data_IF_142100057665
#
_entry.id   IF_142100057665
#
_cell.length_a   1.000
_cell.length_b   1.000
_cell.length_c   1.000
_cell.angle_alpha   90.00
_cell.angle_beta   90.00
_cell.angle_gamma   90.00
#
_symmetry.space_group_name_H-M   'P 1'
#
loop_
_entity.id
_entity.type
_entity.pdbx_description
1 polymer ?
#
# COMPACT_ATOMS: atom_id res chain seq x y z
N UNK A 1 11.91 28.75 -30.06
CA UNK A 1 11.35 27.60 -29.69
C UNK A 1 10.62 28.27 -28.42
N UNK A 2 9.73 28.63 -28.09
CA UNK A 2 8.56 29.16 -26.99
C UNK A 2 8.80 28.43 -25.76
N UNK A 3 9.51 29.06 -24.82
CA UNK A 3 9.47 27.99 -23.30
C UNK A 3 8.07 27.64 -22.73
N UNK A 4 7.05 28.10 -23.37
CA UNK A 4 5.80 28.11 -23.09
C UNK A 4 5.46 26.27 -23.59
N UNK A 5 5.70 25.88 -24.54
CA UNK A 5 5.77 24.57 -25.18
C UNK A 5 6.11 23.15 -24.44
N UNK A 6 7.62 23.89 -23.67
CA UNK A 6 7.88 23.12 -23.25
C UNK A 6 7.61 22.77 -21.90
N UNK A 7 7.40 23.60 -21.16
CA UNK A 7 6.61 23.45 -20.05
C UNK A 7 4.93 23.02 -19.74
N UNK A 8 4.24 23.41 -20.80
CA UNK A 8 3.27 22.27 -21.24
C UNK A 8 3.29 21.14 -21.69
N UNK A 9 4.58 20.49 -22.60
CA UNK A 9 4.71 19.03 -23.11
C UNK A 9 5.73 18.20 -21.02
N UNK A 10 5.95 18.63 -20.52
CA UNK A 10 6.36 18.54 -18.92
C UNK A 10 5.32 17.95 -17.93
N UNK A 11 4.14 19.56 -18.37
CA UNK A 11 3.07 18.96 -17.29
C UNK A 11 2.01 17.71 -18.47
N UNK A 12 2.29 17.60 -18.82
CA UNK A 12 1.15 16.28 -19.79
C UNK A 12 2.15 15.30 -19.79
N UNK A 13 3.28 15.02 -19.60
CA UNK A 13 3.82 13.68 -19.18
C UNK A 13 4.06 13.23 -17.67
N UNK A 14 3.54 14.02 -17.21
CA UNK A 14 3.51 13.88 -15.71
C UNK A 14 2.36 13.55 -15.07
N UNK A 15 1.02 13.53 -16.29
CA UNK A 15 -0.26 13.02 -16.16
C UNK A 15 -0.54 11.37 -16.33
N UNK A 16 0.50 10.89 -16.73
CA UNK A 16 0.22 9.75 -17.92
C UNK A 16 0.21 8.41 -17.14
N UNK A 17 0.16 8.68 -15.72
CA UNK A 17 1.16 7.28 -14.95
C UNK A 17 0.52 7.36 -13.69
N UNK A 18 -0.55 7.85 -13.26
CA UNK A 18 -1.52 6.97 -11.64
C UNK A 18 -1.26 5.43 -11.94
N UNK A 19 -0.56 4.59 -11.08
CA UNK A 19 -1.71 3.42 -11.47
C UNK A 19 -2.86 3.62 -11.25
N UNK A 20 -4.05 2.84 -12.25
CA UNK A 20 -5.51 3.09 -10.96
C UNK A 20 -4.97 1.85 -9.74
N UNK A 21 -5.23 2.56 -8.65
CA UNK A 21 -5.74 1.93 -7.67
C UNK A 21 -7.03 1.33 -8.05
N UNK A 22 -7.34 -0.10 -8.29
CA UNK A 22 -8.45 -0.50 -8.33
C UNK A 22 -9.49 -0.48 -7.25
N UNK A 23 -9.08 -0.27 -6.50
CA UNK A 23 -9.77 -0.52 -4.87
C UNK A 23 -9.88 0.68 -3.92
N UNK A 24 -11.17 1.13 -3.72
CA UNK A 24 -11.14 1.81 -2.68
C UNK A 24 -10.42 1.03 -1.53
N UNK A 25 -9.64 1.56 -0.96
CA UNK A 25 -8.77 1.54 0.25
C UNK A 25 -9.02 2.01 1.29
N UNK A 26 -9.34 1.65 2.58
CA UNK A 26 -9.45 2.27 4.03
C UNK A 26 -8.69 1.74 4.91
N UNK A 27 -8.63 2.43 6.05
CA UNK A 27 -8.23 1.93 7.43
C UNK A 27 -9.75 1.45 8.22
N UNK A 28 -9.33 0.09 8.93
CA UNK A 28 -10.30 -0.34 9.91
C UNK A 28 -10.76 1.11 11.42
N UNK A 29 -9.44 1.64 11.93
CA UNK A 29 -9.40 3.15 12.62
C UNK A 29 -9.57 4.45 12.28
N UNK A 30 -10.19 4.65 10.92
CA UNK A 30 -10.66 5.72 10.51
C UNK A 30 -12.07 5.98 10.75
N UNK A 31 -12.55 7.02 11.28
CA UNK A 31 -13.76 6.93 12.09
C UNK A 31 -14.82 6.90 10.99
N UNK A 32 -14.46 7.21 9.88
CA UNK A 32 -15.40 6.58 8.97
C UNK A 32 -16.07 4.93 8.56
N UNK A 33 -14.97 4.51 9.12
CA UNK A 33 -15.15 2.91 9.57
C UNK A 33 -15.60 2.87 10.53
N UNK A 34 -14.67 2.57 11.50
CA UNK A 34 -14.78 2.32 13.04
C UNK A 34 -15.04 3.88 13.63
N UNK A 35 -16.35 4.50 14.18
CA UNK A 35 -17.13 5.81 14.41
C UNK A 35 -16.66 5.49 15.86
N UNK A 36 -15.91 5.85 16.41
CA UNK A 36 -16.06 6.09 18.03
C UNK A 36 -17.05 6.90 18.80
N UNK A 37 -17.60 7.19 17.89
CA UNK A 37 -19.36 8.11 18.05
C UNK A 37 -20.51 6.82 17.55
N UNK A 38 -21.50 7.08 18.45
CA UNK A 38 -22.69 6.31 18.45
C UNK A 38 -22.76 6.20 17.42
N UNK A 39 -22.75 6.42 16.48
CA UNK A 39 -23.25 6.12 14.89
C UNK A 39 -22.58 5.50 14.50
N UNK A 40 -22.78 4.03 13.77
CA UNK A 40 -22.11 2.87 13.12
C UNK A 40 -21.66 3.85 11.75
N UNK A 41 -19.66 3.60 11.50
CA UNK A 41 -19.46 4.41 9.81
C UNK A 41 -20.87 3.75 8.63
N UNK A 42 -20.76 4.27 7.74
CA UNK A 42 -21.47 4.07 6.51
C UNK A 42 -20.65 4.62 5.72
N UNK A 43 -20.24 2.97 4.41
CA UNK A 43 -19.48 3.06 3.15
C UNK A 43 -20.07 2.78 2.20
N UNK A 44 -19.97 3.32 1.14
CA UNK A 44 -20.54 3.05 -0.46
C UNK A 44 -19.58 2.77 -0.91
N UNK A 45 -19.87 1.46 -1.96
CA UNK A 45 -19.70 0.98 -3.01
C UNK A 45 -19.56 1.46 -4.94
N UNK A 46 -19.82 2.60 -5.04
CA UNK A 46 -19.82 3.20 -6.03
C UNK A 46 -19.74 2.12 -7.37
N UNK A 47 -20.77 1.25 -7.98
CA UNK A 47 -20.80 0.30 -8.46
C UNK A 47 -20.74 1.05 -10.01
N UNK A 48 -19.18 1.25 -10.41
CA UNK A 48 -18.45 1.75 -11.67
C UNK A 48 -17.21 1.62 -11.58
N UNK A 49 -16.62 0.47 -12.20
CA UNK A 49 -15.29 0.37 -12.60
C UNK A 49 -14.33 0.23 -11.08
N UNK A 50 -13.75 0.84 -11.12
CA UNK A 50 -12.38 0.93 -9.56
C UNK A 50 -13.01 1.13 -8.58
N UNK A 51 -14.46 2.02 -8.68
CA UNK A 51 -15.17 1.99 -7.29
C UNK A 51 -16.11 0.85 -6.64
N UNK A 52 -15.72 -0.06 -7.67
CA UNK A 52 -17.17 -1.34 -7.36
C UNK A 52 -16.37 -2.56 -6.42
N UNK A 53 -15.02 -2.24 -5.84
CA UNK A 53 -14.53 -2.89 -4.82
C UNK A 53 -13.92 -2.04 -3.67
N UNK A 54 -13.71 -2.57 -2.08
CA UNK A 54 -13.08 -1.72 -1.51
C UNK A 54 -12.38 -2.67 -0.63
N UNK A 55 -11.51 -2.35 -0.30
CA UNK A 55 -10.20 -3.07 0.81
C UNK A 55 -10.39 -2.15 2.44
N UNK A 56 -10.55 -2.88 3.18
CA UNK A 56 -10.56 -2.75 4.46
C UNK A 56 -9.59 -3.52 5.09
N UNK A 57 -8.33 -2.38 5.83
CA UNK A 57 -7.30 -3.20 6.24
C UNK A 57 -7.41 -3.01 8.07
N UNK A 58 -7.09 -3.52 8.75
CA UNK A 58 -6.46 -3.34 10.11
C UNK A 58 -4.99 -2.79 9.93
N UNK A 59 -4.90 -1.39 10.64
CA UNK A 59 -3.73 -0.76 10.36
C UNK A 59 -2.37 -1.33 11.56
N UNK A 60 -1.54 -0.91 12.00
CA UNK A 60 -0.62 -1.27 12.97
C UNK A 60 -1.09 -1.36 13.99
N UNK A 61 -2.21 -0.73 14.44
CA UNK A 61 -2.82 -0.47 15.66
C UNK A 61 -3.27 -2.41 16.73
N UNK A 62 -3.23 -3.38 15.28
CA UNK A 62 -3.51 -4.44 15.87
C UNK A 62 -2.29 -4.97 16.20
N UNK A 63 -1.00 -4.58 15.57
CA UNK A 63 -0.02 -4.62 16.08
C UNK A 63 1.08 -4.58 17.76
N UNK A 64 0.18 -3.37 17.66
CA UNK A 64 0.26 -3.06 19.45
C UNK A 64 -0.80 -3.34 20.29
N UNK A 65 -1.55 -3.78 20.14
CA UNK A 65 -2.40 -4.42 21.29
C UNK A 65 -2.36 -4.62 22.92
N UNK A 66 -2.35 -3.50 23.26
CA UNK A 66 -2.22 -3.63 24.93
C UNK A 66 -3.08 -4.00 25.66
N UNK A 67 -4.63 -4.81 24.47
CA UNK A 67 -5.81 -5.06 25.45
C UNK A 67 -6.02 -4.52 26.95
N UNK A 68 -5.64 -2.94 26.91
CA UNK A 68 -6.54 -1.97 28.24
C UNK A 68 -7.88 -1.80 27.87
N UNK A 69 -8.26 -1.70 26.38
CA UNK A 69 -9.69 -1.07 26.29
C UNK A 69 -10.46 -2.62 25.05
N UNK A 70 -11.63 -3.05 25.22
CA UNK A 70 -12.07 -3.82 24.15
C UNK A 70 -12.09 -2.43 22.55
N UNK A 71 -11.89 -3.39 21.77
CA UNK A 71 -12.80 -2.51 20.63
C UNK A 71 -13.25 -3.40 20.08
N UNK A 72 -14.28 -2.46 19.91
CA UNK A 72 -16.07 -2.60 19.26
C UNK A 72 -16.24 -1.66 17.97
N UNK A 73 -16.87 -2.34 17.18
CA UNK A 73 -16.08 -1.85 15.53
C UNK A 73 -17.90 -2.08 14.89
N UNK A 74 -18.53 -1.37 15.01
CA UNK A 74 -19.88 -1.82 13.39
C UNK A 74 -19.93 -0.55 12.72
N UNK A 75 -19.76 -0.88 11.32
CA UNK A 75 -19.66 -0.26 10.15
C UNK A 75 -20.97 -0.70 9.26
N UNK A 76 -21.65 -0.59 8.41
CA UNK A 76 -22.21 -0.94 6.83
C UNK A 76 -21.26 -0.75 5.74
N UNK A 77 -21.69 -1.48 4.89
CA UNK A 77 -21.24 -1.20 3.51
C UNK A 77 -22.00 -1.22 2.17
N UNK A 78 -22.81 0.02 2.08
CA UNK A 78 -23.75 -0.01 0.65
C UNK A 78 -23.27 -0.40 -0.76
N UNK A 79 -23.90 -0.91 -1.56
CA UNK A 79 -24.00 -0.61 -3.19
C UNK A 79 -24.95 0.21 -3.61
N UNK A 80 -24.78 0.26 -5.07
CA UNK A 80 -25.72 0.71 -5.85
C UNK A 80 -26.71 0.16 -6.13
N UNK A 81 -27.82 0.77 -6.35
CA UNK A 81 -29.28 0.11 -6.61
C UNK A 81 -29.07 -1.18 -7.41
N UNK A 82 -29.55 -2.17 -7.06
CA UNK A 82 -29.70 -3.48 -7.21
C UNK A 82 -28.41 -4.14 -7.80
N UNK A 83 -27.55 -4.26 -6.77
CA UNK A 83 -25.87 -4.98 -7.13
C UNK A 83 -26.11 -5.15 -5.56
N UNK A 84 -25.42 -6.55 -5.15
CA UNK A 84 -25.59 -7.38 -4.54
C UNK A 84 -23.92 -7.14 -4.01
N UNK A 85 -23.38 -7.41 -2.84
CA UNK A 85 -22.09 -7.74 -2.13
C UNK A 85 -21.64 -8.74 -1.74
N UNK A 86 -20.24 -9.17 -2.09
CA UNK A 86 -19.89 -9.83 -1.84
C UNK A 86 -18.61 -9.62 -1.03
N UNK A 87 -18.59 -9.76 0.10
CA UNK A 87 -17.80 -10.01 1.44
C UNK A 87 -16.37 -11.07 1.77
N UNK A 88 -15.29 -11.17 1.29
CA UNK A 88 -14.22 -12.05 1.21
C UNK A 88 -13.28 -11.32 2.67
N UNK A 89 -12.80 -12.33 3.70
CA UNK A 89 -11.70 -12.53 4.35
C UNK A 89 -10.65 -12.60 4.16
N UNK A 90 -9.98 -11.69 3.33
CA UNK A 90 -7.95 -11.92 2.84
C UNK A 90 -7.27 -12.88 3.68
N UNK A 91 -7.18 -12.07 4.82
CA UNK A 91 -6.31 -12.16 5.94
C UNK A 91 -7.42 -12.08 7.38
N UNK A 92 -6.97 -13.04 8.16
CA UNK A 92 -7.39 -12.69 9.93
C UNK A 92 -6.58 -13.70 10.50
N UNK A 93 -6.21 -12.68 11.66
CA UNK A 93 -5.71 -14.14 12.39
C UNK A 93 -6.60 -13.59 14.34
N UNK A 94 -7.34 -13.86 15.07
CA UNK A 94 -8.32 -13.55 15.60
C UNK A 94 -8.27 -14.75 16.92
N UNK A 95 -8.10 -14.24 18.08
CA UNK A 95 -8.11 -14.84 19.33
C UNK A 95 -8.68 -16.17 19.79
N UNK A 96 -8.98 -17.38 19.58
CA UNK A 96 -9.75 -18.61 20.92
C UNK A 96 -9.77 -18.56 21.75
N UNK A 97 -10.15 -18.93 22.64
CA UNK A 97 -9.56 -19.34 24.27
C UNK A 97 -9.38 -20.60 23.81
N UNK A 98 -9.29 -21.43 24.98
CA UNK A 98 -8.69 -22.80 25.43
C UNK A 98 -9.81 -23.54 25.22
N UNK A 99 -10.97 -23.54 25.25
CA UNK A 99 -12.04 -24.35 24.90
C UNK A 99 -12.71 -23.78 23.10
N UNK A 100 -11.69 -23.18 21.93
CA UNK A 100 -11.93 -23.04 21.10
C UNK A 100 -12.92 -22.06 20.53
N UNK A 101 -13.89 -21.33 21.59
CA UNK A 101 -14.69 -20.57 21.35
C UNK A 101 -13.47 -19.11 21.00
N UNK A 102 -14.31 -17.95 20.14
CA UNK A 102 -14.19 -16.67 19.59
C UNK A 102 -13.86 -15.76 21.37
N UNK A 103 -12.49 -14.99 21.42
CA UNK A 103 -12.55 -14.38 22.00
C UNK A 103 -12.66 -13.18 21.13
N UNK A 104 -11.91 -12.87 20.06
CA UNK A 104 -11.81 -11.63 18.55
C UNK A 104 -12.79 -12.14 17.61
N UNK A 105 -13.60 -11.49 17.27
CA UNK A 105 -14.60 -12.32 16.32
C UNK A 105 -15.18 -10.96 15.19
N UNK A 106 -15.31 -11.24 14.28
CA UNK A 106 -16.25 -10.74 13.10
C UNK A 106 -17.72 -11.61 13.18
N UNK A 107 -18.33 -10.85 12.80
CA UNK A 107 -20.07 -11.48 11.71
C UNK A 107 -20.21 -10.04 11.11
N UNK A 108 -21.04 -10.85 10.45
CA UNK A 108 -21.86 -10.18 8.96
C UNK A 108 -23.47 -10.37 9.34
N UNK A 109 -24.45 -9.45 8.84
CA UNK A 109 -25.14 -9.73 8.17
C UNK A 109 -25.85 -8.33 7.27
N UNK A 110 -27.04 -8.93 6.60
CA UNK A 110 -27.97 -8.09 5.48
C UNK A 110 -28.62 -7.53 6.59
N UNK A 111 -28.92 -5.93 5.49
CA UNK A 111 -29.62 -5.26 6.03
C UNK A 111 -30.99 -5.18 4.64
N UNK A 112 -32.07 -4.59 5.26
CA UNK A 112 -32.58 -4.12 4.05
C UNK A 112 -32.37 -2.55 4.03
N UNK A 113 -32.13 -2.07 2.62
CA UNK A 113 -32.12 -0.90 2.28
C UNK A 113 -32.81 -0.17 2.28
N UNK A 114 -33.00 0.94 3.38
CA UNK A 114 -34.68 1.74 2.97
C UNK A 114 -34.84 2.44 1.48
N UNK A 115 -36.18 1.43 1.26
CA UNK A 115 -36.90 2.31 0.21
C UNK A 115 -37.19 3.34 0.25
N UNK A 116 -36.26 5.01 -0.52
CA UNK A 116 -37.00 5.86 -0.44
C UNK A 116 -37.69 5.99 -2.06
N UNK A 117 -39.16 6.21 -1.46
CA UNK A 117 -40.35 6.09 -3.15
C UNK A 117 -40.55 8.10 -2.91
N UNK A 118 -39.98 8.66 -3.86
CA UNK A 118 -40.04 10.20 -3.99
C UNK A 118 -39.88 11.17 -2.50
N UNK A 119 -40.95 10.90 -1.64
CA UNK A 119 -40.62 12.07 -0.61
C UNK A 119 -41.01 11.16 0.49
N UNK A 120 -41.60 9.71 0.73
CA UNK A 120 -42.12 9.12 1.91
C UNK A 120 -40.77 7.97 1.68
N UNK A 121 -40.05 8.12 2.72
CA UNK A 121 -39.18 7.29 3.81
C UNK A 121 -39.84 6.25 4.66
N UNK A 122 -39.69 4.78 3.42
CA UNK A 122 -40.55 3.87 4.58
C UNK A 122 -39.43 3.14 5.31
N UNK A 123 -38.98 3.59 6.54
CA UNK A 123 -38.12 2.92 7.74
C UNK A 123 -38.69 1.33 7.96
N UNK A 124 -38.60 0.35 6.91
CA UNK A 124 -38.72 -0.78 7.14
C UNK A 124 -37.46 -1.16 7.65
N UNK A 125 -36.75 -1.20 8.53
CA UNK A 125 -35.40 -2.30 8.92
C UNK A 125 -35.97 -3.19 9.56
N UNK A 126 -35.92 -4.37 8.67
CA UNK A 126 -35.57 -5.79 8.74
C UNK A 126 -34.21 -5.87 8.04
N UNK A 127 -33.94 -7.11 9.50
CA UNK A 127 -32.06 -7.20 9.34
C UNK A 127 -32.54 -8.83 9.77
N UNK A 128 -31.74 -9.09 8.96
CA UNK A 128 -31.41 -10.74 8.97
C UNK A 128 -30.25 -11.00 10.51
N UNK A 129 -30.73 -12.03 10.76
CA UNK A 129 -30.08 -12.29 11.84
C UNK A 129 -28.37 -12.45 11.86
N UNK A 130 -27.68 -12.01 12.60
CA UNK A 130 -26.15 -11.94 12.43
C UNK A 130 -25.69 -13.70 12.22
N UNK A 131 -24.64 -13.59 11.12
CA UNK A 131 -23.45 -14.96 11.22
C UNK A 131 -22.91 -15.69 12.13
N UNK A 132 -22.70 -16.45 12.11
CA UNK A 132 -21.51 -17.11 13.23
C UNK A 132 -20.07 -16.36 13.43
N UNK A 133 -19.77 -16.47 14.63
CA UNK A 133 -18.68 -15.98 14.75
C UNK A 133 -17.82 -16.26 14.37
N UNK A 134 -16.67 -15.36 13.48
CA UNK A 134 -16.10 -15.69 12.60
C UNK A 134 -14.45 -15.27 13.65
N UNK A 135 -13.23 -16.25 13.43
CA UNK A 135 -12.45 -15.92 14.18
C UNK A 135 -11.19 -17.21 13.98
N UNK A 136 -9.71 -17.19 14.40
CA UNK A 136 -8.49 -18.28 13.98
C UNK A 136 -7.85 -17.23 12.60
N UNK A 137 -7.20 -18.62 12.80
CA UNK A 137 -6.12 -18.01 11.27
C UNK A 137 -6.90 -17.79 9.89
N UNK A 138 -7.19 -17.40 8.84
CA UNK A 138 -7.66 -17.38 7.66
C UNK A 138 -6.60 -16.26 7.16
N UNK A 139 -6.20 -17.18 6.48
CA UNK A 139 -5.48 -16.62 4.98
C UNK A 139 -6.36 -17.10 3.48
N UNK A 140 -6.94 -16.21 2.89
CA UNK A 140 -7.44 -17.10 1.44
C UNK A 140 -6.50 -17.45 0.68
N UNK A 141 -5.26 -17.26 0.64
CA UNK A 141 -4.54 -17.98 0.03
C UNK A 141 -4.28 -19.73 0.17
N UNK A 142 -4.51 -19.98 1.60
CA UNK A 142 -4.39 -21.43 1.93
C UNK A 142 -5.13 -21.77 2.91
N UNK A 143 -6.50 -21.82 2.45
CA UNK A 143 -7.85 -22.48 2.94
C UNK A 143 -7.68 -23.03 2.20
N UNK A 144 -7.33 -24.10 1.86
CA UNK A 144 -7.10 -25.02 0.76
C UNK A 144 -6.12 -26.52 0.96
N UNK A 145 -5.46 -26.39 2.39
CA UNK A 145 -4.21 -27.50 2.34
C UNK A 145 -4.75 -28.56 3.30
N UNK A 146 -5.89 -28.18 3.72
CA UNK A 146 -6.17 -29.05 5.34
C UNK A 146 -7.44 -29.92 5.41
N UNK A 147 -8.17 -30.35 4.35
CA UNK A 147 -9.24 -30.57 4.23
C UNK A 147 -9.83 -31.39 3.18
N UNK A 148 -8.90 -31.66 2.19
CA UNK A 148 -9.72 -32.08 1.09
C UNK A 148 -8.94 -34.17 1.11
N UNK A 149 -8.94 -34.42 2.09
CA UNK A 149 -8.96 -36.03 2.61
C UNK A 149 -9.78 -36.52 2.35
N UNK A 150 -10.83 -35.99 2.89
CA UNK A 150 -11.86 -36.57 3.21
C UNK A 150 -13.45 -36.11 2.60
N UNK A 151 -13.49 -36.04 1.00
CA UNK A 151 -14.78 -36.63 0.75
C UNK A 151 -15.00 -36.17 -0.80
N UNK A 152 -14.49 -36.80 -1.50
CA UNK A 152 -15.29 -36.82 -2.90
C UNK A 152 -16.53 -36.02 -3.16
N UNK A 153 -16.79 -35.25 -3.54
CA UNK A 153 -17.67 -34.57 -4.00
C UNK A 153 -17.91 -32.72 -3.27
N UNK A 154 -17.13 -31.87 -3.32
CA UNK A 154 -17.16 -30.59 -3.18
C UNK A 154 -17.37 -30.30 -4.78
N UNK A 155 -18.59 -29.49 -4.99
CA UNK A 155 -18.56 -28.66 -6.05
C UNK A 155 -18.21 -27.33 -6.38
N UNK A 156 -17.83 -27.39 -6.89
CA UNK A 156 -17.01 -25.94 -7.25
C UNK A 156 -17.52 -24.78 -7.21
N UNK A 157 -18.64 -24.67 -7.03
CA UNK A 157 -19.94 -23.64 -6.62
C UNK A 157 -20.27 -23.27 -5.10
N UNK A 158 -19.36 -24.18 -3.83
CA UNK A 158 -19.68 -24.42 -2.65
C UNK A 158 -18.91 -23.09 -2.56
N UNK A 159 -19.68 -22.27 -1.83
CA UNK A 159 -19.68 -21.08 -0.99
C UNK A 159 -17.96 -21.39 -0.09
N UNK A 160 -17.03 -20.53 -0.03
CA UNK A 160 -15.61 -20.43 0.53
C UNK A 160 -16.43 -20.39 2.28
N UNK A 161 -15.80 -20.51 3.21
CA UNK A 161 -15.70 -20.28 4.62
C UNK A 161 -15.34 -19.42 5.35
N UNK A 162 -14.80 -17.88 4.31
CA UNK A 162 -14.42 -16.92 4.07
C UNK A 162 -14.84 -15.74 3.89
N UNK A 163 -16.45 -16.39 3.22
CA UNK A 163 -16.76 -15.27 2.02
C UNK A 163 -18.60 -15.15 2.74
N UNK A 164 -19.05 -14.43 2.30
CA UNK A 164 -20.14 -14.18 2.79
C UNK A 164 -21.42 -13.32 1.41
N UNK A 165 -22.39 -13.36 1.17
CA UNK A 165 -22.60 -13.23 -0.01
C UNK A 165 -23.92 -12.01 0.58
N UNK A 166 -24.15 -10.74 0.02
CA UNK A 166 -25.22 -9.99 0.15
C UNK A 166 -26.27 -9.40 -1.12
N UNK A 167 -27.03 -10.14 -1.26
CA UNK A 167 -28.03 -9.85 -2.54
C UNK A 167 -28.58 -8.52 -2.21
N UNK A 168 -28.68 -7.88 -1.33
CA UNK A 168 -29.37 -6.82 -1.12
C UNK A 168 -28.96 -5.38 -1.28
N UNK A 169 -27.51 -5.77 -0.94
CA UNK A 169 -26.59 -4.59 -1.59
C UNK A 169 -26.18 -3.42 -0.27
N UNK A 170 -26.66 -4.40 0.75
CA UNK A 170 -26.51 -3.59 2.13
C UNK A 170 -25.74 -4.67 3.52
N UNK A 171 -24.78 -4.59 3.95
CA UNK A 171 -24.04 -5.22 4.54
C UNK A 171 -23.78 -4.98 6.26
N UNK A 172 -24.09 -5.45 6.96
CA UNK A 172 -23.01 -4.38 8.08
C UNK A 172 -22.50 -5.27 8.92
N UNK A 173 -21.41 -5.03 8.79
CA UNK A 173 -20.33 -5.76 9.80
C UNK A 173 -20.18 -5.31 11.30
N UNK A 174 -19.87 -6.43 11.98
CA UNK A 174 -19.43 -6.12 13.40
C UNK A 174 -17.86 -6.80 13.93
N UNK A 175 -17.03 -6.02 14.68
CA UNK A 175 -15.79 -6.41 15.06
C UNK A 175 -15.55 -6.35 16.24
N UNK A 176 -15.41 -7.75 16.98
CA UNK A 176 -15.07 -7.31 18.31
C UNK A 176 -13.54 -7.95 18.75
N UNK A 177 -12.81 -6.97 19.51
CA UNK A 177 -11.68 -7.54 19.93
C UNK A 177 -11.28 -7.25 21.24
N UNK A 178 -11.36 -8.30 22.04
CA UNK A 178 -11.71 -8.44 23.62
C UNK A 178 -10.69 -7.75 24.08
N UNK A 179 -10.73 -6.95 25.50
CA UNK A 179 -9.54 -6.98 26.25
C UNK A 179 -8.38 -7.61 26.98
N UNK A 180 -7.90 -8.43 26.12
CA UNK A 180 -6.50 -9.39 26.44
C UNK A 180 -5.27 -8.65 25.63
N UNK A 181 -4.74 -8.59 27.09
CA UNK A 181 -3.23 -8.21 25.70
C UNK A 181 -3.14 -9.33 25.19
N UNK A 182 -1.95 -9.43 23.93
CA UNK A 182 -0.96 -10.13 23.09
C UNK A 182 0.12 -11.25 23.67
N UNK A 183 -0.33 -12.31 23.55
CA UNK A 183 1.03 -13.24 24.13
C UNK A 183 1.73 -13.06 22.65
N UNK A 184 3.15 -13.51 23.23
CA UNK A 184 4.37 -13.33 22.53
C UNK A 184 4.37 -13.58 21.49
N UNK A 185 3.20 -15.12 20.70
CA UNK A 185 3.05 -15.94 19.44
C UNK A 185 1.86 -15.24 19.02
N UNK A 186 0.76 -14.16 19.79
CA UNK A 186 -0.40 -14.19 19.51
C UNK A 186 -0.09 -12.56 18.28
N UNK A 187 -0.94 -12.75 16.99
CA UNK A 187 -0.48 -11.44 16.11
C UNK A 187 -2.09 -11.30 16.20
N UNK A 188 -2.81 -9.90 15.53
CA UNK A 188 -4.12 -9.41 15.18
C UNK A 188 -3.54 -8.75 13.87
N UNK A 189 -4.71 -9.79 13.19
CA UNK A 189 -4.50 -9.35 11.99
C UNK A 189 -6.21 -9.06 11.21
N UNK A 190 -6.22 -7.88 10.32
CA UNK A 190 -7.33 -8.28 9.18
C UNK A 190 -7.82 -7.29 8.33
N UNK A 191 -8.21 -7.99 7.10
CA UNK A 191 -7.68 -7.82 5.84
C UNK A 191 -9.53 -8.07 5.08
N UNK A 192 -10.41 -7.58 4.76
CA UNK A 192 -10.96 -7.99 4.31
C UNK A 192 -12.00 -7.09 2.96
N UNK A 193 -12.33 -8.10 1.76
CA UNK A 193 -12.52 -7.10 0.36
C UNK A 193 -14.10 -7.23 0.42
N UNK A 194 -14.83 -6.12 -0.18
CA UNK A 194 -16.00 -6.14 -0.26
C UNK A 194 -16.07 -6.02 -1.87
N UNK A 195 -16.88 -6.49 -3.04
CA UNK A 195 -17.13 -6.73 -4.52
C UNK A 195 -18.65 -6.69 -4.67
N UNK A 196 -18.91 -5.46 -5.02
CA UNK A 196 -20.48 -5.08 -5.74
C UNK A 196 -20.38 -6.03 -7.09
N UNK A 197 -21.06 -6.65 -6.70
CA UNK A 197 -21.55 -7.69 -8.11
C UNK A 197 -23.27 -7.56 -8.23
N UNK A 198 -23.03 -7.74 -10.01
CA UNK A 198 -24.69 -8.26 -10.74
C UNK A 198 -24.70 -9.72 -10.91
N UNK A 199 -26.29 -9.86 -10.95
CA UNK A 199 -26.29 -10.86 -11.34
C UNK A 199 -26.64 -11.33 -12.61
N UNK A 200 -25.53 -12.32 -13.33
CA UNK A 200 -25.47 -12.40 -14.31
C UNK A 200 -25.07 -13.88 -14.92
N UNK A 201 -25.09 -14.84 -16.02
CA UNK A 201 -24.96 -16.49 -16.69
C UNK A 201 -23.33 -16.37 -16.87
N UNK A 202 -22.94 -15.36 -17.64
CA UNK A 202 -21.85 -15.53 -18.65
C UNK A 202 -21.62 -13.83 -18.48
N UNK A 203 -19.84 -14.11 -18.95
CA UNK A 203 -19.50 -12.73 -19.13
C UNK A 203 -19.92 -12.14 -19.79
N UNK A 204 -20.11 -10.32 -19.50
CA UNK A 204 -20.46 -9.31 -20.25
C UNK A 204 -19.32 -8.09 -20.70
N UNK A 205 -18.31 -8.57 -21.31
CA UNK A 205 -17.31 -7.54 -21.63
C UNK A 205 -16.39 -7.18 -20.08
N UNK A 206 -16.92 -5.85 -19.55
CA UNK A 206 -16.82 -5.17 -17.87
C UNK A 206 -17.03 -6.39 -17.06
N UNK A 207 -17.79 -6.71 -17.51
CA UNK A 207 -18.49 -8.18 -16.06
C UNK A 207 -17.48 -9.33 -16.48
N UNK A 208 -17.06 -10.12 -15.82
CA UNK A 208 -16.60 -11.59 -15.82
C UNK A 208 -17.72 -12.60 -14.61
N UNK A 209 -17.82 -13.46 -15.06
CA UNK A 209 -18.42 -14.32 -14.53
C UNK A 209 -17.47 -15.11 -13.15
N UNK A 210 -18.38 -15.15 -12.41
CA UNK A 210 -17.55 -15.42 -10.90
C UNK A 210 -17.63 -16.79 -10.48
N UNK A 211 -18.71 -16.82 -10.76
CA UNK A 211 -19.49 -18.43 -10.33
C UNK A 211 -20.93 -18.59 -9.99
N UNK A 212 -22.09 -19.29 -10.05
CA UNK A 212 -22.86 -19.72 -10.03
C UNK A 212 -24.19 -18.41 -10.90
N UNK A 213 -24.55 -17.81 -10.27
CA UNK A 213 -25.04 -16.35 -10.84
C UNK A 213 -24.47 -14.90 -10.55
N UNK A 214 -23.35 -14.55 -10.48
CA UNK A 214 -22.33 -13.63 -10.13
C UNK A 214 -21.02 -13.09 -11.49
N UNK A 215 -21.41 -11.93 -11.02
CA UNK A 215 -20.33 -11.28 -12.11
C UNK A 215 -20.39 -10.19 -11.26
N UNK A 216 -18.55 -10.06 -11.43
CA UNK A 216 -17.75 -8.86 -11.13
C UNK A 216 -17.05 -8.13 -11.90
N UNK A 217 -16.41 -7.06 -11.69
CA UNK A 217 -15.74 -6.07 -12.87
C UNK A 217 -14.56 -6.90 -13.05
N UNK A 218 -14.04 -6.88 -14.44
CA UNK A 218 -13.12 -7.74 -15.40
C UNK A 218 -11.94 -7.15 -14.76
N UNK A 219 -11.26 -6.38 -14.30
CA UNK A 219 -10.11 -5.65 -13.75
C UNK A 219 -10.10 -6.25 -12.26
N UNK A 220 -10.57 -6.68 -11.72
CA UNK A 220 -10.52 -7.91 -10.15
C UNK A 220 -10.39 -9.18 -10.50
N UNK A 221 -10.13 -9.67 -11.61
CA UNK A 221 -9.44 -10.93 -12.18
C UNK A 221 -7.81 -10.84 -12.05
N UNK A 222 -7.09 -12.27 -11.71
CA UNK A 222 -5.88 -11.75 -11.63
C UNK A 222 -5.06 -10.81 -10.60
N UNK A 223 -5.47 -9.99 -9.74
CA UNK A 223 -5.06 -8.89 -8.86
C UNK A 223 -4.51 -9.14 -7.92
N UNK A 224 -4.70 -9.96 -7.42
CA UNK A 224 -3.87 -10.54 -6.56
C UNK A 224 -5.06 -10.84 -4.81
N UNK A 225 -6.16 -10.46 -5.56
CA UNK A 225 -7.36 -10.65 -4.45
C UNK A 225 -8.22 -11.47 -4.06
N UNK A 226 -8.91 -12.15 -3.60
CA UNK A 226 -10.55 -13.12 -4.19
C UNK A 226 -11.22 -12.15 -3.88
N UNK A 227 -11.89 -11.59 -4.72
CA UNK A 227 -13.43 -11.46 -4.66
C UNK A 227 -14.14 -12.48 -4.92
N UNK A 228 -13.99 -13.20 -5.35
CA UNK A 228 -14.74 -14.22 -5.93
C UNK A 228 -15.57 -15.10 -4.67
N UNK A 229 -16.27 -15.64 -4.49
CA UNK A 229 -17.07 -16.30 -3.00
C UNK A 229 -17.07 -17.52 -3.15
N UNK A 230 -16.63 -17.84 -4.10
CA UNK A 230 -16.69 -19.72 -4.17
C UNK A 230 -15.11 -20.30 -4.07
N UNK A 231 -15.16 -21.80 -3.57
CA UNK A 231 -13.53 -22.24 -3.68
C UNK A 231 -12.65 -22.50 -4.61
N UNK A 232 -13.47 -22.30 -5.89
CA UNK A 232 -12.54 -22.69 -7.09
C UNK A 232 -11.63 -21.13 -7.04
N UNK A 233 -11.87 -20.15 -6.49
CA UNK A 233 -10.47 -19.12 -6.67
C UNK A 233 -10.60 -18.17 -7.94
N UNK A 234 -12.09 -18.58 -8.68
CA UNK A 234 -12.14 -18.60 -10.29
C UNK A 234 -11.32 -16.78 -10.77
N UNK A 235 -11.79 -16.00 -9.92
CA UNK A 235 -10.91 -15.05 -10.25
C UNK A 235 -9.09 -14.86 -10.35
N UNK A 236 -8.65 -15.50 -9.43
CA UNK A 236 -6.96 -15.75 -9.84
C UNK A 236 -6.25 -16.89 -10.10
N UNK A 237 -7.41 -17.43 -11.06
CA UNK A 237 -6.51 -19.01 -11.64
C UNK A 237 -6.57 -19.72 -10.98
N UNK A 238 -7.25 -20.22 -9.69
CA UNK A 238 -7.43 -20.71 -8.77
C UNK A 238 -6.60 -20.39 -7.40
N UNK A 239 -6.55 -21.19 -6.47
CA UNK A 239 -6.15 -21.07 -4.74
C UNK A 239 -5.15 -21.02 -4.33
N UNK A 240 -3.88 -21.31 -5.33
CA UNK A 240 -2.13 -22.19 -5.24
C UNK A 240 -1.87 -20.30 -4.85
N UNK A 241 -1.23 -20.75 -3.55
CA UNK A 241 -0.56 -19.43 -3.62
C UNK A 241 0.37 -19.27 -4.16
N UNK A 242 0.70 -17.69 -5.17
CA UNK A 242 1.29 -17.58 -6.21
C UNK A 242 2.79 -17.65 -5.87
N UNK A 243 3.65 -19.15 -5.56
CA UNK A 243 5.02 -19.04 -5.84
C UNK A 243 5.19 -19.10 -6.86
N UNK A 244 5.69 -17.97 -7.43
CA UNK A 244 6.48 -17.96 -8.99
C UNK A 244 6.54 -19.79 -9.62
N UNK A 245 6.20 -20.54 -9.89
CA UNK A 245 6.87 -21.71 -10.70
C UNK A 245 7.80 -21.62 -11.61
N UNK A 246 9.19 -21.46 -10.80
CA UNK A 246 10.07 -21.60 -11.72
C UNK A 246 10.12 -22.99 -12.76
N UNK A 247 9.68 -22.93 -13.17
CA UNK A 247 10.20 -24.23 -13.98
C UNK A 247 11.06 -23.82 -15.10
N UNK A 248 12.23 -24.43 -14.54
CA UNK A 248 13.34 -23.74 -15.10
C UNK A 248 13.77 -24.11 -16.68
N UNK A 249 12.96 -23.96 -17.64
CA UNK A 249 12.92 -23.50 -18.62
C UNK A 249 12.01 -22.91 -19.69
N UNK A 250 12.61 -21.34 -20.11
CA UNK A 250 13.05 -20.28 -20.74
C UNK A 250 11.58 -19.31 -19.88
N UNK A 251 12.55 -17.81 -19.57
CA UNK A 251 11.29 -17.03 -18.59
C UNK A 251 10.23 -16.49 -19.61
N UNK A 252 9.31 -17.06 -19.08
CA UNK A 252 7.52 -16.47 -19.52
C UNK A 252 7.18 -15.82 -17.91
N UNK A 253 7.99 -14.80 -17.75
CA UNK A 253 7.20 -14.01 -17.00
C UNK A 253 5.82 -13.47 -17.66
N UNK A 254 5.00 -13.80 -17.29
CA UNK A 254 3.02 -12.95 -17.73
C UNK A 254 3.67 -12.03 -17.40
N UNK A 255 3.97 -11.21 -18.78
CA UNK A 255 4.51 -9.29 -18.97
C UNK A 255 3.31 -8.72 -18.51
N UNK A 256 3.00 -8.25 -17.40
CA UNK A 256 1.92 -7.07 -17.32
C UNK A 256 2.25 -6.07 -16.34
N UNK A 257 2.93 -6.66 -15.40
CA UNK A 257 2.94 -5.60 -14.09
C UNK A 257 4.81 -5.17 -14.43
N UNK A 258 5.23 -6.70 -14.14
CA UNK A 258 7.02 -6.14 -14.72
C UNK A 258 7.61 -5.53 -15.89
N UNK A 259 6.80 -5.71 -17.15
CA UNK A 259 7.00 -4.73 -17.70
C UNK A 259 6.34 -3.73 -17.96
N UNK A 260 5.48 -3.44 -17.10
CA UNK A 260 5.02 -1.74 -16.82
C UNK A 260 5.90 -0.68 -16.16
N UNK A 261 5.98 -1.71 -14.72
CA UNK A 261 7.10 -1.07 -13.93
C UNK A 261 8.74 -0.84 -14.67
N UNK A 262 8.97 -1.86 -15.51
CA UNK A 262 10.50 -1.66 -16.13
C UNK A 262 10.41 -0.55 -17.20
N UNK A 263 9.43 -1.02 -17.97
CA UNK A 263 8.89 0.69 -19.26
C UNK A 263 9.35 2.18 -18.06
N UNK A 264 8.51 2.00 -17.18
CA UNK A 264 8.81 3.06 -16.62
C UNK A 264 9.80 3.76 -15.87
N UNK A 265 10.31 2.83 -15.40
CA UNK A 265 11.84 3.23 -14.55
C UNK A 265 12.72 3.28 -15.90
N UNK A 266 12.73 2.88 -17.27
CA UNK A 266 13.56 2.50 -18.21
C UNK A 266 13.48 4.40 -19.15
N UNK A 267 12.19 4.68 -19.05
CA UNK A 267 11.11 5.60 -19.68
C UNK A 267 11.72 6.86 -18.13
N UNK A 268 11.43 6.49 -17.55
CA UNK A 268 12.11 7.99 -16.45
C UNK A 268 13.36 8.14 -16.24
N UNK A 269 14.37 7.19 -16.28
CA UNK A 269 15.86 7.81 -16.23
C UNK A 269 15.77 8.24 -17.80
N UNK A 270 15.17 7.76 -19.09
CA UNK A 270 15.81 8.32 -20.15
C UNK A 270 15.24 10.09 -20.13
N UNK A 271 14.12 10.23 -19.35
CA UNK A 271 13.54 11.48 -19.53
C UNK A 271 14.40 12.40 -18.37
N UNK A 272 14.75 11.71 -17.64
CA UNK A 272 16.05 12.25 -16.46
C UNK A 272 17.38 12.70 -17.13
N UNK A 273 17.81 11.66 -17.83
CA UNK A 273 19.09 12.04 -18.78
C UNK A 273 18.79 13.27 -19.54
N UNK A 274 17.53 13.29 -20.44
CA UNK A 274 17.69 13.96 -21.62
C UNK A 274 17.38 15.57 -20.62
N UNK A 275 16.62 15.44 -19.44
CA UNK A 275 16.36 17.03 -19.05
C UNK A 275 17.54 17.40 -18.34
N UNK A 276 18.63 16.51 -17.98
CA UNK A 276 19.84 16.86 -17.14
C UNK A 276 20.67 16.95 -18.75
N UNK A 277 20.97 16.71 -19.83
CA UNK A 277 21.64 17.32 -21.02
C UNK A 277 21.22 18.45 -21.27
N UNK A 278 19.50 18.97 -21.08
CA UNK A 278 18.82 19.79 -21.65
C UNK A 278 19.29 21.08 -20.72
N UNK A 279 19.66 20.55 -19.62
CA UNK A 279 19.91 21.41 -18.26
C UNK A 279 21.33 21.99 -18.66
N UNK A 280 22.11 21.33 -19.09
CA UNK A 280 23.95 21.28 -19.30
C UNK A 280 23.77 22.03 -20.85
N UNK A 281 22.91 21.85 -21.21
CA UNK A 281 22.84 23.06 -22.57
C UNK A 281 22.61 24.35 -22.43
N UNK A 282 21.52 24.36 -21.84
CA UNK A 282 21.05 25.85 -21.07
C UNK A 282 21.78 26.82 -20.71
N UNK A 283 22.51 25.60 -19.36
CA UNK A 283 23.91 26.26 -18.81
C UNK A 283 25.09 26.71 -18.97
N UNK A 284 25.62 25.71 -20.74
CA UNK A 284 26.16 25.72 -21.20
C UNK A 284 26.11 26.99 -22.69
N UNK A 285 24.93 27.18 -22.51
CA UNK A 285 24.63 28.42 -23.38
C UNK A 285 24.22 29.84 -22.52
N UNK A 286 23.72 29.82 -21.55
CA UNK A 286 24.53 30.61 -20.04
C UNK A 286 25.37 31.35 -19.70
N UNK A 287 26.25 30.46 -19.88
CA UNK A 287 27.77 30.39 -19.54
C UNK A 287 28.36 31.36 -20.59
N UNK A 288 27.89 31.63 -21.38
CA UNK A 288 28.50 32.99 -22.69
C UNK A 288 27.59 34.32 -22.42
N UNK A 289 26.61 34.32 -21.77
CA UNK A 289 25.65 35.36 -21.58
C UNK A 289 25.76 36.16 -20.09
N UNK A 290 25.70 34.91 -19.09
CA UNK A 290 26.01 35.83 -17.63
C UNK A 290 27.64 35.94 -16.93
N UNK A 291 28.62 35.77 -17.87
CA UNK A 291 29.50 36.51 -17.04
C UNK A 291 29.93 37.66 -16.76
N UNK A 292 28.80 38.98 -17.04
CA UNK A 292 29.01 39.72 -17.08
C UNK A 292 28.04 40.54 -15.51
N UNK A 293 27.78 40.03 -14.31
CA UNK A 293 27.65 40.55 -13.31
C UNK A 293 28.29 40.49 -11.82
N UNK A 294 29.54 40.97 -12.10
CA UNK A 294 30.63 41.10 -11.28
C UNK A 294 31.81 42.07 -11.65
N UNK A 295 31.49 43.52 -11.03
CA UNK A 295 32.06 44.57 -11.09
C UNK A 295 33.79 44.77 -11.27
N UNK A 296 34.21 45.51 -11.44
CA UNK A 296 35.91 45.67 -11.93
C UNK A 296 36.30 46.12 -10.62
N UNK A 297 37.54 45.87 -10.53
CA UNK A 297 38.79 46.76 -9.64
C UNK A 297 40.34 45.70 -9.66
N UNK A 298 41.00 45.57 -10.53
CA UNK A 298 42.57 46.12 -10.77
C UNK A 298 42.97 45.63 -11.67
N UNK A 299 43.70 46.56 -12.32
CA UNK A 299 45.06 45.95 -13.33
C UNK A 299 46.20 44.72 -13.17
N UNK A 300 46.24 44.37 -14.48
CA UNK A 300 47.37 43.93 -14.71
C UNK A 300 48.47 44.97 -15.79
N UNK A 301 49.52 44.94 -15.62
CA UNK A 301 50.37 45.81 -16.38
C UNK A 301 50.88 44.05 -16.90
N UNK A 302 51.84 44.59 -17.89
CA UNK A 302 53.13 43.49 -18.54
C UNK A 302 52.67 42.63 -18.83
N UNK A 303 52.33 42.30 -20.41
CA UNK A 303 53.39 41.84 -21.61
C UNK A 303 54.09 40.36 -21.49
N UNK A 304 53.92 39.21 -22.11
CA UNK A 304 54.65 38.72 -23.20
C UNK A 304 56.07 38.50 -22.23
N UNK A 305 56.03 36.87 -22.67
CA UNK A 305 57.51 36.05 -23.48
C UNK A 305 56.91 34.55 -23.55
N UNK A 306 57.43 34.43 -24.62
CA UNK A 306 57.38 32.96 -24.84
C UNK A 306 58.44 31.66 -24.69
N UNK A 307 58.06 30.53 -25.53
CA UNK A 307 58.22 29.54 -24.88
C UNK A 307 59.47 28.55 -23.90
N UNK A 308 59.26 27.94 -23.05
CA UNK A 308 59.75 26.37 -22.54
C UNK A 308 61.00 25.95 -24.19
N UNK A 309 62.54 25.52 -23.01
CA UNK A 309 62.49 24.74 -22.21
C UNK A 309 63.51 24.19 -21.37
N UNK A 310 64.15 22.89 -20.87
CA UNK A 310 65.00 22.54 -19.88
C UNK A 310 65.68 22.76 -18.70
N UNK A 311 65.62 22.25 -17.80
CA UNK A 311 66.62 20.82 -17.34
C UNK A 311 67.71 21.09 -16.84
N UNK A 312 68.28 20.55 -15.54
CA UNK A 312 69.17 20.38 -14.65
C UNK A 312 68.75 21.12 -13.02
N UNK A 313 69.59 20.27 -12.09
CA UNK A 313 69.73 18.94 -11.71
C UNK A 313 70.41 18.83 -10.48
N UNK A 314 70.18 17.65 -9.75
CA UNK A 314 70.17 17.50 -8.12
C UNK A 314 70.12 18.51 -7.13
N UNK A 315 70.23 18.27 -5.44
CA UNK A 315 70.52 17.10 -5.11
C UNK A 315 69.88 16.82 -4.12
N UNK A 316 69.59 15.71 -2.91
CA UNK A 316 69.88 15.30 -1.69
C UNK A 316 69.84 16.33 0.15
N UNK A 317 69.53 16.40 0.69
CA UNK A 317 70.16 15.65 1.74
C UNK A 317 69.03 16.15 3.29
N UNK A 318 68.57 14.36 3.65
CA UNK A 318 67.88 14.84 5.15
C UNK A 318 69.03 15.13 6.05
N UNK A 319 68.21 15.56 6.95
CA UNK A 319 68.46 15.36 8.50
C UNK A 319 67.75 15.83 9.29
N UNK A 320 67.51 15.49 10.85
CA UNK A 320 66.88 16.05 11.99
C UNK A 320 67.47 16.33 13.02
N UNK A 321 66.81 16.51 14.50
CA UNK A 321 66.82 17.99 15.21
C UNK A 321 68.23 17.94 15.91
N UNK A 322 68.07 19.02 17.44
CA UNK A 322 67.53 19.06 18.22
C UNK A 322 66.96 19.92 19.36
N UNK A 323 66.01 19.68 20.24
CA UNK A 323 65.84 20.21 21.34
C UNK A 323 65.73 21.37 21.87
N UNK A 324 63.96 21.75 22.10
CA UNK A 324 64.05 22.67 23.72
C UNK A 324 64.31 24.12 23.85
N UNK A 325 63.50 24.85 24.36
CA UNK A 325 62.99 25.24 25.62
C UNK A 325 62.03 26.48 25.32
N UNK A 326 60.88 26.22 26.82
CA UNK A 326 60.23 27.88 27.30
C UNK A 326 59.05 28.31 26.84
N UNK A 327 58.26 27.86 27.26
CA UNK A 327 57.05 29.20 28.40
C UNK A 327 56.06 29.84 27.51
N UNK A 328 54.71 29.67 27.91
CA UNK A 328 54.00 30.44 28.12
C UNK A 328 52.41 30.50 26.88
N UNK A 329 51.36 29.99 27.32
CA UNK A 329 50.34 30.50 27.73
C UNK A 329 49.31 31.37 26.92
N UNK A 330 48.42 30.68 26.03
CA UNK A 330 46.98 31.54 25.87
C UNK A 330 46.05 30.71 25.65
N UNK A 331 44.63 30.24 26.05
CA UNK A 331 43.60 29.78 26.25
C UNK A 331 43.11 30.12 24.93
N UNK A 332 42.32 28.85 24.73
CA UNK A 332 40.33 29.11 23.85
C UNK A 332 40.19 27.32 24.63
N UNK A 333 39.27 27.66 25.27
CA UNK A 333 38.51 26.62 25.67
C UNK A 333 37.37 26.08 24.21
N UNK A 334 37.28 25.27 24.05
CA UNK A 334 35.53 24.45 23.57
C UNK A 334 35.63 22.99 23.79
N UNK A 335 34.40 22.95 24.17
CA UNK A 335 33.06 22.09 24.45
C UNK A 335 34.06 20.81 23.81
N UNK A 336 33.87 20.07 25.17
CA UNK A 336 33.54 18.25 24.88
C UNK A 336 32.63 18.00 25.99
N UNK A 337 32.04 17.40 25.81
CA UNK A 337 30.50 16.60 26.02
C UNK A 337 31.33 16.48 27.97
N UNK A 338 29.56 16.74 28.93
CA UNK A 338 30.22 16.07 30.07
C UNK A 338 30.27 14.83 30.40
N UNK A 339 31.36 14.73 31.49
CA UNK A 339 31.57 12.64 31.54
C UNK A 339 29.95 12.58 32.22
N UNK A 340 29.80 10.57 31.91
CA UNK A 340 29.22 10.56 32.00
C UNK A 340 28.88 9.76 33.37
N UNK A 341 29.68 10.14 34.63
CA UNK A 341 29.64 9.83 35.92
C UNK A 341 28.93 11.03 36.46
N UNK A 342 28.00 12.00 35.59
CA UNK A 342 27.52 12.95 36.53
C UNK A 342 25.54 12.28 36.71
N UNK A 343 25.44 10.98 35.67
CA UNK A 343 24.32 10.90 35.81
C UNK A 343 23.15 9.63 36.53
N UNK A 344 24.66 9.24 37.66
CA UNK A 344 23.87 8.56 38.66
C UNK A 344 24.56 8.30 40.03
N UNK A 345 24.05 8.97 40.78
CA UNK A 345 24.02 9.31 42.43
C UNK A 345 24.41 7.69 43.13
N UNK A 346 25.56 6.85 43.64
CA UNK A 346 25.84 6.06 44.25
C UNK A 346 25.08 6.06 45.53
N UNK A 347 23.92 4.89 45.31
CA UNK A 347 23.14 4.41 47.08
C UNK A 347 23.01 2.78 46.81
#
# INVERSE_FOLDING_TARGET
MDPSSLLLGLLVVSCLGRPSESYVEKMLENDSVCSLSSKPGSLELIGREEQSAMVIRASRYFQNWTGKQEFNCQFSVSSSLNWGIIVVIQRMSFRRNTQGQCIDFVQFRQIEKPLSFGTLNFKFKRSDPWSAKMCGKVNAFEIDVDNELNNNSGKDEDTAINSFIVHKGLVEVKIHIANKSLELNEELSFEVVFTAFQDCKYDNGLWKHCGGRTCIFKDFFQDGKFNCPFKNCKDEDGCHPGVPVVNGNGYHFNTTFGTKIMAGTVAGLLTMFVAFIALLWLLRHCGSVFCCIGHPNTHPHSSEMQPVPNLDTMAIVATAPPDSSGTEMRTVDKDLPPSYESLFPSK
#
